data_IF_515302216620
#
_entry.id   IF_515302216620
#
_cell.length_a   1.000
_cell.length_b   1.000
_cell.length_c   1.000
_cell.angle_alpha   90.00
_cell.angle_beta   90.00
_cell.angle_gamma   90.00
#
_symmetry.space_group_name_H-M   'P 1'
#
loop_
_entity.id
_entity.type
_entity.pdbx_description
1 polymer ?
#
# COMPACT_ATOMS: atom_id res chain seq x y z
N UNK A 1 -29.03 11.65 -16.73
CA UNK A 1 -27.53 11.87 -16.91
C UNK A 1 -27.03 10.09 -16.67
N UNK A 2 -25.39 9.89 -17.09
CA UNK A 2 -25.04 7.92 -17.46
C UNK A 2 -24.78 7.95 -15.31
N UNK A 3 -24.70 7.19 -14.69
CA UNK A 3 -24.40 7.30 -13.31
C UNK A 3 -22.85 6.76 -13.60
N UNK A 4 -22.08 7.66 -12.62
CA UNK A 4 -20.66 6.63 -13.05
C UNK A 4 -20.07 5.92 -12.01
N UNK A 5 -19.33 5.25 -12.26
CA UNK A 5 -18.74 3.92 -11.22
C UNK A 5 -17.31 3.73 -11.54
N UNK A 6 -16.70 3.74 -10.07
CA UNK A 6 -15.44 3.45 -9.78
C UNK A 6 -15.21 2.37 -9.04
N UNK A 7 -13.87 1.33 -10.17
CA UNK A 7 -13.50 0.25 -8.86
C UNK A 7 -11.95 0.06 -8.77
N UNK A 8 -11.54 -0.56 -8.02
CA UNK A 8 -10.12 -0.97 -8.19
C UNK A 8 -9.81 -2.47 -7.75
N UNK A 9 -8.68 -2.79 -7.81
CA UNK A 9 -8.05 -3.96 -7.25
C UNK A 9 -6.74 -2.74 -6.45
N UNK A 10 -6.54 -4.23 -5.65
CA UNK A 10 -5.34 -3.45 -4.83
C UNK A 10 -4.48 -3.45 -6.12
N UNK A 11 -2.89 -2.21 -5.66
CA UNK A 11 -1.84 -2.32 -6.81
C UNK A 11 -1.04 -3.71 -6.06
N UNK A 12 -0.92 -4.37 -7.19
CA UNK A 12 0.17 -5.95 -6.24
C UNK A 12 1.64 -5.91 -6.80
N UNK A 13 2.35 -6.56 -5.18
CA UNK A 13 2.77 -6.12 -5.21
C UNK A 13 4.61 -6.91 -5.74
N UNK A 14 5.33 -6.39 -6.77
CA UNK A 14 6.17 -6.96 -7.68
C UNK A 14 7.12 -7.86 -7.27
N UNK A 15 7.57 -8.19 -5.71
CA UNK A 15 8.23 -9.22 -5.48
C UNK A 15 8.28 -10.50 -5.96
N UNK A 16 7.32 -10.75 -6.99
CA UNK A 16 7.41 -12.14 -7.73
C UNK A 16 6.47 -12.41 -8.98
N UNK A 17 6.11 -13.61 -9.05
CA UNK A 17 4.98 -13.68 -10.46
C UNK A 17 3.61 -13.41 -9.54
N UNK A 18 2.58 -13.47 -10.69
CA UNK A 18 1.51 -13.70 -10.27
C UNK A 18 0.94 -14.96 -9.75
N UNK A 19 0.17 -14.97 -9.00
CA UNK A 19 -0.87 -16.19 -8.28
C UNK A 19 -1.92 -16.64 -8.30
N UNK A 20 -3.06 -17.24 -7.75
CA UNK A 20 -4.52 -17.47 -8.00
C UNK A 20 -5.33 -16.07 -7.07
N UNK A 21 -4.44 -15.29 -6.33
CA UNK A 21 -5.31 -14.63 -5.04
C UNK A 21 -5.15 -13.19 -6.18
N UNK A 22 -4.19 -12.87 -6.50
CA UNK A 22 -4.35 -11.85 -7.73
C UNK A 22 -5.22 -11.87 -9.31
N UNK A 23 -5.42 -12.85 -9.48
CA UNK A 23 -6.23 -13.66 -10.48
C UNK A 23 -7.85 -13.61 -9.95
N UNK A 24 -7.85 -13.94 -8.55
CA UNK A 24 -9.52 -13.88 -8.00
C UNK A 24 -9.51 -12.78 -8.11
N UNK A 25 -8.82 -11.35 -7.14
CA UNK A 25 -9.31 -10.35 -6.90
C UNK A 25 -9.50 -9.35 -8.00
N UNK A 26 -8.57 -9.33 -9.35
CA UNK A 26 -9.03 -9.29 -10.40
C UNK A 26 -10.21 -9.38 -10.87
N UNK A 27 -10.49 -10.94 -10.96
CA UNK A 27 -11.99 -11.39 -11.78
C UNK A 27 -13.27 -10.38 -10.83
N UNK A 28 -13.17 -10.59 -9.61
CA UNK A 28 -14.21 -10.32 -9.10
C UNK A 28 -14.65 -8.49 -9.33
N UNK A 29 -13.53 -7.67 -9.00
CA UNK A 29 -13.63 -6.75 -9.96
C UNK A 29 -13.98 -6.34 -11.55
N UNK A 30 -13.39 -7.23 -11.99
CA UNK A 30 -13.71 -7.40 -13.69
C UNK A 30 -15.46 -7.37 -13.83
N UNK A 31 -15.60 -8.84 -13.17
CA UNK A 31 -17.32 -9.08 -12.81
C UNK A 31 -18.43 -7.64 -12.77
N UNK A 32 -17.50 -6.81 -11.68
CA UNK A 32 -18.58 -5.78 -11.67
C UNK A 32 -18.63 -4.27 -12.31
N UNK A 33 -17.33 -4.29 -13.04
CA UNK A 33 -17.07 -3.92 -13.92
C UNK A 33 -17.31 -4.09 -15.30
N UNK A 34 -17.82 -4.77 -15.48
CA UNK A 34 -18.72 -5.50 -16.44
C UNK A 34 -20.14 -5.38 -16.27
N UNK A 35 -20.78 -5.69 -15.05
CA UNK A 35 -22.72 -5.49 -14.92
C UNK A 35 -22.55 -4.28 -14.62
N UNK A 36 -21.82 -3.43 -14.22
CA UNK A 36 -21.73 -1.73 -13.99
C UNK A 36 -22.00 -1.02 -15.43
N UNK A 37 -20.87 -1.52 -16.52
CA UNK A 37 -21.47 -1.25 -18.02
C UNK A 37 -22.50 -1.83 -18.66
N UNK A 38 -22.67 -2.92 -18.44
CA UNK A 38 -24.34 -3.07 -19.05
C UNK A 38 -25.54 -2.62 -18.61
N UNK A 39 -25.02 -2.38 -17.15
CA UNK A 39 -26.21 -1.40 -16.06
C UNK A 39 -26.29 0.05 -16.73
N UNK A 40 -25.51 0.44 -17.84
CA UNK A 40 -25.55 1.90 -18.85
C UNK A 40 -24.85 2.83 -18.05
N UNK A 41 -23.67 1.98 -16.84
CA UNK A 41 -23.12 2.82 -15.95
C UNK A 41 -21.30 3.69 -17.09
N UNK A 42 -21.34 5.00 -16.75
CA UNK A 42 -20.25 4.68 -17.26
C UNK A 42 -18.60 4.60 -16.42
N UNK A 43 -18.08 3.74 -16.78
CA UNK A 43 -17.40 2.46 -15.77
C UNK A 43 -15.73 2.98 -15.97
N UNK A 44 -14.65 3.20 -14.74
CA UNK A 44 -13.70 3.09 -14.48
C UNK A 44 -13.09 1.99 -13.60
N UNK A 45 -12.48 0.98 -14.11
CA UNK A 45 -12.06 -0.25 -13.38
C UNK A 45 -10.19 -0.11 -13.77
N UNK A 46 -9.50 -0.03 -12.48
CA UNK A 46 -8.27 0.17 -12.18
C UNK A 46 -7.34 -0.83 -11.66
N UNK A 47 -6.51 -1.54 -12.30
CA UNK A 47 -5.38 -2.49 -11.66
C UNK A 47 -4.06 -1.75 -11.72
N UNK A 48 -2.73 -2.09 -11.10
CA UNK A 48 -1.66 -1.75 -11.00
C UNK A 48 -0.83 -2.62 -10.49
N UNK A 49 0.48 -2.62 -10.03
CA UNK A 49 2.22 -2.52 -9.57
C UNK A 49 2.04 -2.20 -8.47
N UNK A 50 2.35 -2.27 -7.67
CA UNK A 50 3.48 -1.65 -6.38
C UNK A 50 4.87 -1.93 -6.89
N UNK A 51 5.30 -0.87 -6.99
CA UNK A 51 6.94 -1.27 -7.45
C UNK A 51 8.31 -0.71 -6.28
N UNK A 52 7.99 -0.19 -5.26
CA UNK A 52 9.07 0.24 -4.74
C UNK A 52 9.42 0.25 -3.57
N UNK A 53 10.45 -0.20 -2.52
CA UNK A 53 10.59 -0.77 -1.12
C UNK A 53 11.61 -1.65 -1.41
N UNK A 54 12.39 -1.73 0.18
CA UNK A 54 13.26 -2.47 0.28
C UNK A 54 13.10 -4.32 -0.42
N UNK A 55 12.06 -4.72 -0.18
CA UNK A 55 12.33 -5.86 -0.92
C UNK A 55 12.43 -6.56 -2.39
N UNK A 56 11.75 -5.30 -2.93
CA UNK A 56 11.98 -5.21 -4.64
C UNK A 56 13.17 -4.89 -5.19
N UNK A 57 14.03 -3.81 -4.14
CA UNK A 57 15.18 -3.95 -4.50
C UNK A 57 16.37 -4.88 -4.34
N UNK A 58 16.01 -5.50 -2.99
CA UNK A 58 16.68 -6.99 -2.65
C UNK A 58 16.62 -8.01 -3.35
N UNK A 59 15.51 -8.11 -3.83
CA UNK A 59 15.69 -9.35 -5.33
C UNK A 59 15.68 -9.12 -6.56
N UNK A 60 15.53 -7.65 -6.83
CA UNK A 60 15.85 -7.46 -8.15
C UNK A 60 17.92 -7.45 -8.15
N UNK A 61 18.56 -7.20 -7.20
CA UNK A 61 19.83 -7.40 -6.98
C UNK A 61 20.69 -8.59 -6.83
N UNK A 62 19.27 -9.95 -5.76
CA UNK A 62 19.32 -11.43 -6.01
C UNK A 62 19.18 -11.93 -7.45
N UNK A 63 18.83 -11.30 -8.13
CA UNK A 63 18.59 -11.65 -10.25
C UNK A 63 19.53 -11.00 -10.65
N UNK A 64 20.23 -9.91 -10.14
CA UNK A 64 21.41 -9.71 -11.08
C UNK A 64 20.56 -8.11 -11.97
N UNK A 65 19.61 -7.81 -11.29
CA UNK A 65 19.02 -6.49 -12.33
C UNK A 65 18.80 -5.05 -11.63
N UNK A 66 18.60 -4.31 -12.62
CA UNK A 66 18.29 -2.79 -11.73
C UNK A 66 17.14 -3.10 -10.57
N UNK A 67 16.42 -2.35 -10.19
CA UNK A 67 14.74 -2.43 -9.35
C UNK A 67 14.12 -2.23 -10.68
N UNK A 68 14.50 -1.24 -11.14
CA UNK A 68 13.22 -0.64 -12.47
C UNK A 68 13.15 -1.73 -13.31
N UNK A 69 14.45 -2.22 -13.74
CA UNK A 69 14.24 -3.32 -14.53
C UNK A 69 13.52 -4.64 -14.29
N UNK A 70 13.61 -5.11 -13.10
CA UNK A 70 13.01 -5.76 -12.17
C UNK A 70 11.75 -6.02 -12.33
N UNK A 71 11.30 -4.52 -11.97
CA UNK A 71 9.44 -4.06 -11.90
C UNK A 71 8.96 -4.07 -13.00
N UNK A 72 9.96 -3.91 -14.20
CA UNK A 72 9.23 -4.16 -15.60
C UNK A 72 9.04 -4.90 -16.09
N UNK A 73 9.79 -5.88 -15.98
CA UNK A 73 9.84 -7.44 -16.04
C UNK A 73 8.99 -8.15 -15.16
N UNK A 74 8.36 -7.83 -13.85
CA UNK A 74 7.31 -8.34 -13.22
C UNK A 74 5.77 -7.53 -13.75
N UNK A 75 5.44 -6.65 -13.65
CA UNK A 75 4.95 -5.65 -14.11
C UNK A 75 4.34 -6.44 -15.53
N UNK A 76 5.50 -7.01 -16.63
CA UNK A 76 4.68 -7.29 -17.76
C UNK A 76 4.02 -8.65 -17.37
N UNK A 77 4.55 -9.84 -16.32
CA UNK A 77 3.85 -11.03 -15.81
C UNK A 77 2.35 -10.30 -15.49
N UNK A 78 2.03 -9.75 -14.76
CA UNK A 78 0.65 -9.04 -14.30
C UNK A 78 0.07 -8.77 -15.60
N UNK A 79 0.22 -7.90 -16.51
CA UNK A 79 0.10 -7.98 -17.91
C UNK A 79 -0.51 -9.15 -18.44
N UNK A 80 0.08 -9.93 -18.59
CA UNK A 80 -0.09 -11.12 -19.60
C UNK A 80 -1.32 -12.25 -18.45
N UNK A 81 -0.81 -11.92 -17.34
CA UNK A 81 -2.18 -12.73 -15.89
C UNK A 81 -3.47 -11.82 -16.83
N UNK A 82 -3.42 -10.45 -17.22
CA UNK A 82 -4.76 -9.90 -17.04
C UNK A 82 -5.14 -10.19 -18.38
N UNK A 83 -4.42 -9.77 -19.26
CA UNK A 83 -4.51 -10.43 -20.74
C UNK A 83 -5.23 -11.80 -21.19
N UNK A 84 -4.65 -12.95 -20.16
CA UNK A 84 -4.75 -14.31 -20.40
C UNK A 84 -6.57 -14.33 -19.73
N UNK A 85 -6.91 -13.87 -18.55
CA UNK A 85 -7.44 -13.78 -18.29
C UNK A 85 -9.22 -12.92 -18.88
N UNK A 86 -8.78 -12.16 -19.88
CA UNK A 86 -9.28 -10.93 -20.68
C UNK A 86 -9.83 -9.82 -19.91
N UNK A 87 -9.51 -9.38 -18.69
CA UNK A 87 -9.31 -8.67 -17.62
C UNK A 87 -10.12 -7.31 -18.38
N UNK A 88 -10.26 -6.12 -18.04
CA UNK A 88 -11.03 -5.23 -18.73
C UNK A 88 -10.81 -3.97 -17.93
N UNK A 89 -9.76 -3.67 -17.42
CA UNK A 89 -9.00 -3.06 -16.94
C UNK A 89 -8.90 -1.56 -17.84
N UNK A 90 -9.59 -0.19 -17.49
CA UNK A 90 -9.31 0.45 -18.46
C UNK A 90 -8.18 1.59 -18.22
N UNK A 91 -7.29 0.92 -16.95
CA UNK A 91 -5.83 1.75 -16.83
C UNK A 91 -5.45 0.19 -15.56
N UNK A 92 -3.72 0.41 -15.99
CA UNK A 92 -3.04 -0.01 -15.14
C UNK A 92 -2.01 0.45 -14.62
N UNK A 93 -2.16 1.13 -13.32
CA UNK A 93 -0.71 2.48 -12.69
C UNK A 93 0.36 1.02 -12.20
N UNK A 94 1.56 1.96 -12.37
CA UNK A 94 2.32 1.43 -11.99
C UNK A 94 3.22 2.59 -11.19
N UNK A 95 3.41 2.23 -9.86
CA UNK A 95 4.00 3.33 -8.90
C UNK A 95 5.32 4.36 -9.54
N UNK A 96 6.10 3.36 -10.18
CA UNK A 96 7.30 3.94 -10.60
C UNK A 96 7.24 5.17 -11.60
N UNK A 97 5.97 5.21 -12.20
CA UNK A 97 5.40 6.57 -13.34
C UNK A 97 5.62 7.56 -12.51
N UNK A 98 5.93 8.59 -13.55
CA UNK A 98 5.94 10.05 -13.25
C UNK A 98 4.50 10.56 -12.68
N UNK A 99 3.60 10.33 -13.29
CA UNK A 99 2.35 10.55 -12.83
C UNK A 99 1.77 9.89 -11.18
N UNK A 100 2.14 9.01 -10.97
CA UNK A 100 2.30 8.59 -9.53
C UNK A 100 2.86 9.14 -8.50
N UNK A 101 4.42 9.59 -9.00
CA UNK A 101 5.39 10.23 -7.83
C UNK A 101 4.60 11.71 -8.05
N UNK A 102 4.43 12.82 -9.01
CA UNK A 102 3.47 13.18 -8.36
C UNK A 102 2.09 13.84 -7.91
N UNK A 103 1.31 12.36 -7.78
CA UNK A 103 0.47 12.22 -7.08
C UNK A 103 0.83 12.37 -5.18
N UNK A 104 2.11 11.35 -5.33
CA UNK A 104 2.25 11.38 -3.86
C UNK A 104 3.20 12.87 -3.31
N UNK A 105 3.94 12.99 -4.40
CA UNK A 105 4.47 14.31 -3.89
C UNK A 105 3.41 15.54 -3.44
N UNK A 106 2.00 15.65 -3.98
CA UNK A 106 0.90 16.31 -3.91
C UNK A 106 0.35 15.95 -2.54
N UNK A 107 0.19 15.04 -2.42
CA UNK A 107 -0.63 14.34 -0.74
C UNK A 107 0.25 14.36 0.08
N UNK A 108 1.56 14.19 -0.25
CA UNK A 108 2.45 14.49 0.52
C UNK A 108 2.47 15.87 1.54
N UNK A 109 2.50 16.80 0.46
CA UNK A 109 2.74 18.71 0.63
C UNK A 109 1.86 18.76 1.30
N UNK A 110 0.31 18.40 1.37
CA UNK A 110 -1.19 18.37 1.85
C UNK A 110 -0.97 18.24 3.30
N UNK A 111 -0.66 17.21 3.57
CA UNK A 111 -0.34 16.53 4.90
C UNK A 111 0.41 17.04 5.58
N UNK A 112 1.85 17.68 5.03
CA UNK A 112 2.66 18.94 5.71
C UNK A 112 2.03 20.02 6.09
N UNK A 113 0.95 20.26 5.11
CA UNK A 113 -0.11 22.15 5.08
C UNK A 113 -1.11 21.54 6.64
N UNK A 114 -1.67 20.40 6.91
CA UNK A 114 -2.37 19.92 7.79
C UNK A 114 -1.71 20.03 8.88
N UNK A 115 -0.28 19.88 9.48
CA UNK A 115 0.01 19.10 10.66
C UNK A 115 -0.02 17.97 10.90
N UNK A 116 -0.50 16.89 9.85
CA UNK A 116 -0.32 15.69 10.18
C UNK A 116 0.92 14.65 9.77
N UNK A 117 2.28 15.51 9.44
CA UNK A 117 3.05 14.86 9.82
C UNK A 117 4.30 15.87 10.48
N UNK A 118 5.34 15.01 11.15
CA UNK A 118 6.61 15.30 12.06
C UNK A 118 7.27 14.26 12.13
N UNK A 119 8.33 14.80 11.95
CA UNK A 119 10.11 13.91 12.13
C UNK A 119 9.86 13.69 13.47
N UNK A 120 10.32 11.89 13.41
CA UNK A 120 10.93 11.55 15.11
C UNK A 120 11.61 10.29 14.71
N UNK A 121 12.53 10.08 15.68
CA UNK A 121 12.47 8.55 15.82
C UNK A 121 11.92 7.12 16.08
N UNK A 122 11.75 6.60 14.95
CA UNK A 122 11.33 5.51 15.09
C UNK A 122 12.53 4.05 15.65
N UNK A 123 12.70 3.30 17.08
CA UNK A 123 13.16 2.54 17.19
C UNK A 123 12.20 1.49 17.75
N UNK A 124 13.01 0.38 17.52
CA UNK A 124 11.98 -1.23 17.75
C UNK A 124 12.94 -2.00 17.07
N UNK A 125 12.25 -3.41 17.45
CA UNK A 125 12.84 -4.53 16.41
C UNK A 125 12.05 -4.82 15.50
N UNK A 126 12.97 -4.93 14.52
CA UNK A 126 12.32 -4.70 12.73
C UNK A 126 12.33 -6.24 12.23
N UNK A 127 11.53 -6.76 11.60
CA UNK A 127 11.48 -7.64 11.07
C UNK A 127 11.55 -7.31 9.76
N UNK A 128 12.57 -7.60 8.23
CA UNK A 128 12.60 -7.54 7.10
C UNK A 128 11.28 -8.22 6.63
N UNK A 129 11.05 -9.31 6.81
CA UNK A 129 10.12 -10.38 6.60
C UNK A 129 9.06 -10.17 6.43
N UNK A 130 8.38 -9.44 7.74
CA UNK A 130 7.64 -9.09 7.95
C UNK A 130 6.87 -7.58 7.41
N UNK A 131 7.99 -6.79 7.21
CA UNK A 131 8.06 -5.58 7.16
C UNK A 131 7.32 -4.91 8.07
N UNK A 132 7.08 -5.08 9.71
CA UNK A 132 6.83 -4.86 10.76
C UNK A 132 8.00 -4.73 12.07
N UNK A 133 7.75 -3.71 12.57
CA UNK A 133 8.09 -3.66 14.15
C UNK A 133 7.88 -4.10 15.12
N UNK A 134 7.93 -4.57 15.89
CA UNK A 134 7.99 -5.22 17.46
C UNK A 134 8.25 -4.42 18.56
N UNK A 135 7.21 -4.17 19.45
CA UNK A 135 7.72 -4.03 20.76
C UNK A 135 8.68 -5.47 21.53
N UNK A 136 9.56 -5.15 22.03
CA UNK A 136 10.15 -6.03 22.69
C UNK A 136 9.39 -6.75 23.44
N UNK A 137 8.55 -6.70 24.08
CA UNK A 137 6.91 -7.88 24.63
C UNK A 137 6.55 -8.36 23.40
N UNK A 138 6.42 -8.33 22.38
CA UNK A 138 6.10 -8.87 21.19
C UNK A 138 6.96 -10.05 20.45
N UNK A 139 8.09 -10.00 20.73
CA UNK A 139 9.19 -11.08 20.94
C UNK A 139 8.84 -12.15 21.44
N UNK A 140 8.80 -13.36 20.65
CA UNK A 140 8.94 -14.92 21.09
C UNK A 140 10.48 -15.04 21.13
N UNK A 141 11.39 -15.45 21.69
CA UNK A 141 12.93 -16.12 21.99
C UNK A 141 13.55 -14.95 21.22
N UNK A 142 13.43 -13.65 21.28
CA UNK A 142 14.46 -12.92 20.74
C UNK A 142 13.79 -13.21 18.85
N UNK A 143 12.38 -13.59 18.52
CA UNK A 143 12.35 -13.08 16.98
C UNK A 143 11.09 -13.28 17.12
N UNK A 144 10.31 -12.29 16.11
CA UNK A 144 8.85 -11.85 15.66
C UNK A 144 8.29 -13.03 16.12
N UNK A 145 6.91 -13.13 15.91
CA UNK A 145 5.43 -13.71 16.43
C UNK A 145 5.72 -15.12 15.18
N UNK A 146 6.02 -14.66 14.38
CA UNK A 146 6.18 -15.25 12.74
C UNK A 146 6.99 -16.40 12.38
N UNK A 147 8.26 -16.06 13.53
CA UNK A 147 9.49 -17.03 13.85
C UNK A 147 10.44 -15.78 13.06
N UNK A 148 10.33 -15.04 12.52
CA UNK A 148 11.10 -14.00 11.80
C UNK A 148 12.26 -13.89 12.49
N UNK A 149 13.26 -13.83 12.20
CA UNK A 149 14.43 -12.58 12.77
C UNK A 149 14.03 -11.12 12.55
N UNK A 150 14.97 -10.73 13.82
CA UNK A 150 14.48 -9.24 14.15
C UNK A 150 16.04 -8.77 13.94
N UNK A 151 15.83 -7.43 14.23
CA UNK A 151 16.91 -6.32 14.51
C UNK A 151 16.60 -5.07 15.16
N UNK A 152 17.16 -5.02 15.89
CA UNK A 152 17.38 -3.18 16.16
C UNK A 152 17.43 -2.11 15.58
N UNK A 153 16.43 -1.67 15.06
CA UNK A 153 16.93 -0.55 14.15
C UNK A 153 16.32 1.01 14.74
N UNK A 154 17.26 2.11 14.64
CA UNK A 154 16.54 3.10 15.33
C UNK A 154 16.77 4.27 13.99
N UNK A 155 16.32 4.78 13.66
CA UNK A 155 16.29 5.43 12.03
C UNK A 155 15.10 6.75 12.36
N UNK A 156 15.58 8.12 11.87
CA UNK A 156 14.67 9.27 11.83
C UNK A 156 13.53 8.52 10.56
N UNK A 157 12.51 9.24 11.11
CA UNK A 157 11.40 8.84 9.97
C UNK A 157 10.28 10.26 10.39
N UNK A 158 9.34 10.24 9.61
CA UNK A 158 8.63 10.84 9.26
C UNK A 158 6.99 9.95 9.86
N UNK A 159 6.49 10.50 10.77
CA UNK A 159 5.07 10.21 11.26
C UNK A 159 4.02 10.53 11.02
N UNK A 160 3.05 9.68 9.99
CA UNK A 160 1.51 10.51 10.25
C UNK A 160 0.42 10.34 11.71
N UNK A 161 -0.05 11.04 11.51
CA UNK A 161 -0.63 11.43 13.22
C UNK A 161 -2.12 10.78 12.97
N UNK A 162 -1.90 9.34 12.79
CA UNK A 162 -3.04 8.57 12.54
C UNK A 162 -4.13 8.63 13.86
N UNK A 163 -3.31 8.68 14.63
CA UNK A 163 -4.28 8.77 16.28
C UNK A 163 -5.21 10.00 16.18
N UNK A 164 -5.06 11.20 15.27
CA UNK A 164 -5.89 12.28 15.22
C UNK A 164 -6.90 12.21 14.51
N UNK A 165 -6.79 11.25 14.14
CA UNK A 165 -7.83 11.06 12.72
C UNK A 165 -9.16 9.80 13.63
N UNK A 166 -8.74 9.03 15.02
CA UNK A 166 -9.56 8.02 15.38
C UNK A 166 -11.24 8.39 15.59
N UNK A 167 -11.08 9.09 16.47
CA UNK A 167 -12.85 9.71 16.28
C UNK A 167 -13.33 9.68 15.45
N UNK A 168 -13.07 10.38 14.49
CA UNK A 168 -13.59 11.22 12.97
C UNK A 168 -13.81 9.14 12.11
N UNK A 169 -12.81 8.39 12.25
CA UNK A 169 -13.16 7.41 11.90
C UNK A 169 -14.10 6.64 12.15
N UNK A 170 -13.94 6.24 13.80
CA UNK A 170 -15.23 5.91 14.66
C UNK A 170 -16.81 6.29 14.02
N UNK A 171 -16.32 7.83 14.02
CA UNK A 171 -18.04 8.32 13.90
C UNK A 171 -18.32 8.18 12.17
N UNK A 172 -17.69 8.14 10.91
CA UNK A 172 -17.92 8.01 9.84
C UNK A 172 -18.04 6.70 10.19
N UNK A 173 -17.66 5.30 9.99
CA UNK A 173 -18.35 4.16 9.86
C UNK A 173 -19.45 3.55 10.91
N UNK A 174 -19.59 4.32 12.03
CA UNK A 174 -21.15 4.76 12.51
C UNK A 174 -22.33 5.10 11.54
N UNK A 175 -21.64 6.29 10.79
CA UNK A 175 -22.99 6.94 10.19
C UNK A 175 -23.15 6.36 8.38
N UNK A 176 -22.16 5.61 8.28
CA UNK A 176 -21.94 4.48 6.93
C UNK A 176 -21.77 3.14 7.19
N UNK A 177 -22.79 2.44 7.91
CA UNK A 177 -22.73 1.03 8.01
C UNK A 177 -22.48 0.29 6.94
N UNK A 178 -22.70 0.56 5.75
CA UNK A 178 -22.17 -0.13 4.43
C UNK A 178 -21.18 0.47 3.97
N UNK A 179 -20.21 1.12 4.37
CA UNK A 179 -18.84 1.70 3.57
C UNK A 179 -17.91 0.26 3.78
N UNK A 180 -18.11 -0.32 4.82
CA UNK A 180 -17.22 -1.63 4.73
C UNK A 180 -17.99 -2.63 4.65
N UNK A 181 -17.45 -3.83 3.64
CA UNK A 181 -17.98 -4.73 3.64
C UNK A 181 -17.24 -6.41 3.43
N UNK A 182 -17.45 -7.28 3.84
CA UNK A 182 -18.96 -7.80 4.51
C UNK A 182 -18.78 -7.17 6.15
N UNK A 183 -20.16 -7.36 6.85
CA UNK A 183 -20.31 -6.75 7.93
C UNK A 183 -19.49 -7.33 9.07
N UNK A 184 -18.81 -8.60 9.04
CA UNK A 184 -17.83 -9.36 10.33
C UNK A 184 -16.43 -8.27 9.61
N UNK A 185 -15.52 -8.02 8.56
CA UNK A 185 -14.62 -7.61 8.39
C UNK A 185 -14.84 -6.11 8.98
N UNK A 186 -15.85 -5.01 8.95
CA UNK A 186 -16.81 -3.90 9.73
C UNK A 186 -16.12 -4.03 10.63
N UNK A 187 -16.61 -5.09 11.25
CA UNK A 187 -16.53 -5.13 12.80
C UNK A 187 -15.23 -5.35 13.58
N UNK A 188 -14.71 -6.12 12.63
CA UNK A 188 -12.88 -6.18 13.16
C UNK A 188 -12.09 -4.87 12.73
N UNK A 189 -12.31 -3.98 11.78
CA UNK A 189 -11.69 -2.65 11.78
C UNK A 189 -12.39 -1.85 12.91
N UNK A 190 -13.25 -1.72 12.91
CA UNK A 190 -13.95 -0.91 14.23
C UNK A 190 -13.35 -1.15 15.68
N UNK A 191 -13.26 -2.77 15.65
CA UNK A 191 -12.90 -3.13 16.71
C UNK A 191 -11.25 -2.62 17.24
N UNK A 192 -10.47 -2.89 15.96
CA UNK A 192 -9.76 -2.27 16.18
C UNK A 192 -9.09 -0.87 16.11
N UNK A 193 -10.22 0.16 15.84
CA UNK A 193 -10.02 1.41 15.63
C UNK A 193 -10.40 1.89 17.16
N UNK A 194 -11.09 1.34 17.96
CA UNK A 194 -11.60 1.34 19.14
C UNK A 194 -10.09 0.76 19.94
N UNK A 195 -9.17 0.21 19.81
CA UNK A 195 -8.12 -0.16 21.04
C UNK A 195 -7.03 1.23 20.88
N UNK A 196 -7.45 1.75 19.91
CA UNK A 196 -6.21 3.10 19.91
C UNK A 196 -5.61 2.80 18.85
N UNK A 197 -5.53 3.99 17.81
CA UNK A 197 -4.81 4.31 16.77
C UNK A 197 -2.91 4.59 17.34
N UNK A 198 -2.27 4.23 16.68
CA UNK A 198 -0.69 4.60 16.95
C UNK A 198 0.00 5.40 15.46
N UNK A 199 0.07 6.11 15.81
CA UNK A 199 0.96 7.12 15.06
C UNK A 199 1.95 6.36 13.65
N UNK A 200 1.73 6.20 12.35
CA UNK A 200 2.28 5.49 11.72
C UNK A 200 3.66 6.15 10.84
N UNK A 201 4.68 5.31 10.77
CA UNK A 201 5.81 5.21 10.19
C UNK A 201 5.62 5.72 8.55
N UNK A 202 5.83 7.37 8.09
CA UNK A 202 5.35 7.04 6.56
C UNK A 202 6.92 7.12 5.29
N UNK A 203 7.99 7.84 6.32
CA UNK A 203 9.33 7.48 5.40
C UNK A 203 10.40 6.49 5.89
N UNK A 204 11.12 6.26 5.07
CA UNK A 204 12.75 5.38 5.49
C UNK A 204 13.81 6.48 4.83
N UNK A 205 14.67 6.03 5.36
CA UNK A 205 16.09 6.55 5.37
C UNK A 205 16.87 5.15 4.56
N UNK A 206 16.82 3.89 4.81
CA UNK A 206 17.41 2.71 4.68
C UNK A 206 17.30 2.31 3.39
N UNK A 207 16.49 2.85 2.33
CA UNK A 207 16.70 2.71 1.16
C UNK A 207 16.51 3.41 0.09
N UNK A 208 16.62 3.50 -1.17
CA UNK A 208 16.74 4.60 -2.13
C UNK A 208 15.47 4.63 -3.28
N UNK A 209 15.07 3.37 -3.58
CA UNK A 209 14.20 2.21 -4.37
C UNK A 209 12.97 3.21 -3.90
N UNK A 210 12.30 4.26 -3.80
CA UNK A 210 10.97 4.45 -3.62
C UNK A 210 11.18 6.04 -4.06
N UNK A 211 9.73 6.77 -3.83
CA UNK A 211 9.44 8.27 -3.90
C UNK A 211 10.18 9.26 -3.10
N UNK A 212 11.13 10.00 -3.22
CA UNK A 212 11.78 10.93 -2.73
C UNK A 212 10.67 11.57 -2.04
N UNK A 213 11.02 11.98 -0.24
CA UNK A 213 10.34 12.96 0.62
C UNK A 213 10.47 14.06 -0.16
N UNK A 214 9.61 15.22 -0.45
CA UNK A 214 9.37 16.64 -1.07
C UNK A 214 10.11 17.56 -0.11
N UNK A 215 11.55 17.90 -0.38
CA UNK A 215 11.89 18.85 0.86
C UNK A 215 13.02 17.84 1.84
N UNK A 216 13.36 16.72 1.30
CA UNK A 216 13.97 15.97 1.84
C UNK A 216 14.59 15.11 1.77
N UNK A 217 15.51 14.82 0.94
CA UNK A 217 15.93 13.93 -0.47
C UNK A 217 16.74 12.61 0.38
N UNK A 218 16.80 12.63 1.69
CA UNK A 218 17.55 11.42 2.25
C UNK A 218 15.99 10.66 2.65
N UNK A 219 15.24 10.88 2.48
CA UNK A 219 14.05 10.08 2.97
C UNK A 219 13.24 10.11 1.53
N UNK A 220 12.90 8.27 1.83
CA UNK A 220 11.88 7.93 1.04
C UNK A 220 10.52 7.46 1.38
N UNK A 221 9.17 8.26 0.41
CA UNK A 221 8.29 7.95 0.90
C UNK A 221 8.07 6.24 1.69
N UNK A 222 7.27 5.88 2.64
CA UNK A 222 7.48 4.40 2.77
C UNK A 222 5.52 3.95 2.38
N UNK A 223 5.45 3.18 1.74
CA UNK A 223 4.33 2.04 1.31
C UNK A 223 3.07 2.51 1.48
N UNK A 224 2.14 3.20 2.70
CA UNK A 224 1.24 3.70 3.11
C UNK A 224 0.86 4.62 2.29
N UNK A 225 1.64 5.75 1.90
CA UNK A 225 1.38 7.05 1.36
C UNK A 225 1.89 6.93 -0.21
N UNK A 226 2.63 5.78 -0.60
CA UNK A 226 2.80 5.79 -2.01
C UNK A 226 2.36 4.78 -2.84
N UNK A 227 1.83 3.24 -2.60
CA UNK A 227 0.72 2.36 -3.11
C UNK A 227 -0.72 3.17 -3.00
#
# INVERSE_FOLDING_TARGET
MTRAFYVTTPIYYVNGSPHVGHAYTTLACDVLARFMRLDGCDVKFLSGTDEHGQKVERTAEAAGMTPQAFADKVEKEFREMAKAMKATCDDFIRTSEPRHKKGVTKFWERLVENDDLYLGSYSGWYSVTDETFFAEKELINGKAPTGANVEWVEEPSYFFRLSKYQDRLLKFYNDHPDFIAPASRRNEVISFVKQGLIDLSVSRTTFTWGVPVPGDPDHVVYVWLDA
#
